data_IF_877467409215
#
_entry.id   IF_877467409215
#
_cell.length_a   1.000
_cell.length_b   1.000
_cell.length_c   1.000
_cell.angle_alpha   90.00
_cell.angle_beta   90.00
_cell.angle_gamma   90.00
#
_symmetry.space_group_name_H-M   'P 1'
#
loop_
_entity.id
_entity.type
_entity.pdbx_description
1 polymer ?
#
# COMPACT_ATOMS: atom_id res chain seq x y z
N UNK A 1 3.29 26.63 -38.23
CA UNK A 1 2.71 27.18 -37.56
C UNK A 1 2.97 27.77 -35.79
N UNK A 2 3.89 28.46 -35.27
CA UNK A 2 3.61 28.05 -33.76
C UNK A 2 3.20 28.71 -33.11
N UNK A 3 2.34 26.96 -32.40
CA UNK A 3 1.72 27.17 -31.30
C UNK A 3 1.92 28.52 -30.50
N UNK A 4 0.95 28.91 -29.77
CA UNK A 4 0.94 30.18 -29.09
C UNK A 4 1.01 28.93 -27.80
N UNK A 5 2.28 29.56 -26.72
CA UNK A 5 2.49 28.74 -25.20
C UNK A 5 1.44 29.88 -24.44
N UNK A 6 0.54 30.56 -24.27
CA UNK A 6 -0.30 30.98 -23.60
C UNK A 6 -1.72 30.00 -23.83
N UNK A 7 -1.55 29.20 -24.38
CA UNK A 7 -2.72 28.30 -24.89
C UNK A 7 -3.06 27.05 -24.28
N UNK A 8 -1.90 26.70 -24.34
CA UNK A 8 -1.99 25.28 -22.88
C UNK A 8 -2.06 25.39 -21.46
N UNK A 9 -2.87 26.07 -21.03
CA UNK A 9 -3.48 26.47 -20.32
C UNK A 9 -4.18 25.13 -19.32
N UNK A 10 -3.67 24.68 -18.21
CA UNK A 10 -3.90 23.31 -17.42
C UNK A 10 -5.52 23.30 -17.56
N UNK A 11 -6.09 22.13 -18.61
CA UNK A 11 -7.42 21.95 -19.40
C UNK A 11 -8.36 21.34 -17.51
N UNK A 12 -7.33 20.42 -16.38
CA UNK A 12 -7.75 20.54 -15.56
C UNK A 12 -7.49 20.83 -14.22
N UNK A 13 -8.47 21.87 -13.93
CA UNK A 13 -8.41 22.82 -12.48
C UNK A 13 -9.19 21.69 -11.27
N UNK A 14 -9.29 20.41 -11.74
CA UNK A 14 -9.51 19.91 -10.07
C UNK A 14 -8.62 19.49 -9.46
N UNK A 15 -8.45 19.71 -8.01
CA UNK A 15 -7.19 19.15 -7.72
C UNK A 15 -7.97 17.90 -6.97
N UNK A 16 -6.66 17.02 -6.45
CA UNK A 16 -6.70 15.85 -5.45
C UNK A 16 -7.16 15.90 -4.40
N UNK A 17 -7.98 15.55 -3.77
CA UNK A 17 -8.66 15.74 -2.42
C UNK A 17 -8.18 14.64 -1.69
N UNK A 18 -7.29 14.50 -0.73
CA UNK A 18 -6.38 13.63 0.36
C UNK A 18 -7.77 13.03 1.28
N UNK A 19 -9.21 13.03 0.81
CA UNK A 19 -9.80 12.59 1.62
C UNK A 19 -10.34 11.08 0.79
N UNK A 20 -10.82 11.31 0.07
CA UNK A 20 -11.35 10.38 -0.95
C UNK A 20 -10.21 8.94 -1.08
N UNK A 21 -10.30 7.97 -0.20
CA UNK A 21 -9.28 7.07 -0.61
C UNK A 21 -9.92 5.26 -0.14
N UNK A 22 -9.69 4.50 -0.64
CA UNK A 22 -10.21 3.08 -0.35
C UNK A 22 -9.05 2.13 -0.50
N UNK A 23 -8.48 1.16 0.46
CA UNK A 23 -7.66 0.20 0.52
C UNK A 23 -8.26 -1.64 0.44
N UNK A 24 -7.97 -2.65 -0.62
CA UNK A 24 -8.08 -3.23 -0.97
C UNK A 24 -7.15 -4.36 -1.04
N UNK A 25 -7.29 -5.34 -0.14
CA UNK A 25 -6.27 -6.43 -0.02
C UNK A 25 -6.89 -7.73 -0.54
N UNK A 26 -5.59 -8.50 -1.72
CA UNK A 26 -6.23 -9.01 -2.27
C UNK A 26 -6.43 -10.43 -1.64
N UNK A 27 -5.68 -10.70 -0.52
CA UNK A 27 -5.31 -11.94 0.40
C UNK A 27 -6.96 -12.01 1.04
N UNK A 28 -7.58 -10.94 1.56
CA UNK A 28 -8.44 -11.02 2.31
C UNK A 28 -9.78 -9.54 1.79
N UNK A 29 -10.56 -10.17 0.48
CA UNK A 29 -11.04 -9.66 -0.37
C UNK A 29 -12.78 -9.38 0.56
N UNK A 30 -12.83 -9.80 1.55
CA UNK A 30 -14.46 -9.99 2.49
C UNK A 30 -13.62 -8.96 3.71
N UNK A 31 -12.83 -8.40 4.19
CA UNK A 31 -12.12 -7.49 5.14
C UNK A 31 -12.34 -6.16 4.34
N UNK A 32 -13.11 -5.02 4.85
CA UNK A 32 -13.41 -3.86 5.01
C UNK A 32 -12.13 -3.53 5.80
N UNK A 33 -10.80 -2.64 5.11
CA UNK A 33 -9.90 -2.26 6.04
C UNK A 33 -10.45 -0.53 5.62
N UNK A 34 -11.47 -0.18 7.39
CA UNK A 34 -11.64 1.53 7.27
C UNK A 34 -10.27 2.29 7.29
N UNK A 35 -9.91 2.93 6.32
CA UNK A 35 -8.07 2.98 5.97
C UNK A 35 -8.86 4.86 6.61
N UNK A 36 -8.47 5.24 7.63
CA UNK A 36 -8.26 6.56 8.24
C UNK A 36 -7.28 7.35 7.48
N UNK A 37 -5.90 6.28 7.72
CA UNK A 37 -4.86 7.59 6.48
C UNK A 37 -3.90 6.20 6.40
N UNK A 38 -3.61 6.80 4.96
CA UNK A 38 -2.31 6.26 4.01
C UNK A 38 -1.14 7.00 3.24
N UNK A 39 -0.34 6.52 2.72
CA UNK A 39 0.61 7.02 1.90
C UNK A 39 0.87 6.71 0.60
N UNK A 40 0.87 7.19 -0.08
CA UNK A 40 1.63 6.80 -1.54
C UNK A 40 3.28 6.87 -1.55
N UNK A 41 3.68 5.19 -1.20
CA UNK A 41 5.19 5.46 -0.58
C UNK A 41 5.96 6.12 -1.90
N UNK A 42 7.24 6.69 -0.93
CA UNK A 42 7.84 7.15 -1.89
C UNK A 42 8.78 6.33 -3.15
N UNK A 43 9.40 7.43 -3.73
CA UNK A 43 10.30 6.34 -4.92
C UNK A 43 11.53 7.55 -5.49
N UNK A 44 12.85 6.18 -4.90
CA UNK A 44 13.74 7.18 -4.81
C UNK A 44 14.71 6.95 -6.10
N UNK A 45 15.52 7.21 -6.59
CA UNK A 45 17.08 6.85 -7.76
C UNK A 45 17.73 7.35 -7.11
N UNK A 46 18.43 6.39 -7.24
CA UNK A 46 20.07 6.44 -7.28
C UNK A 46 20.93 7.34 -7.83
N UNK A 47 21.83 7.75 -7.71
CA UNK A 47 22.93 8.92 -7.64
C UNK A 47 24.29 8.22 -8.14
N UNK A 48 24.95 8.55 -9.06
CA UNK A 48 26.15 8.04 -9.61
C UNK A 48 27.04 9.29 -9.37
N UNK A 49 28.46 9.71 -9.24
CA UNK A 49 28.86 10.77 -9.20
C UNK A 49 30.39 10.62 -10.08
N UNK A 50 29.81 11.17 -10.75
CA UNK A 50 31.35 11.68 -11.95
C UNK A 50 32.19 12.64 -11.38
N UNK A 51 33.76 12.41 -10.93
CA UNK A 51 34.66 13.55 -10.57
C UNK A 51 34.75 13.90 -11.49
N UNK A 52 34.97 15.05 -11.96
CA UNK A 52 35.52 16.32 -12.07
C UNK A 52 36.61 17.14 -11.89
N UNK A 53 37.61 17.62 -12.66
CA UNK A 53 39.15 18.73 -11.61
C UNK A 53 37.86 19.48 -11.36
N UNK A 54 37.11 20.55 -11.60
CA UNK A 54 36.67 21.51 -11.09
C UNK A 54 35.39 21.59 -10.34
N UNK A 55 34.20 20.32 -10.53
CA UNK A 55 33.39 20.27 -10.10
C UNK A 55 32.75 18.70 -10.00
N UNK A 56 32.20 17.36 -9.30
CA UNK A 56 31.40 16.62 -9.26
C UNK A 56 30.29 16.91 -10.45
N UNK A 57 30.10 16.02 -10.67
CA UNK A 57 29.01 15.87 -11.82
C UNK A 57 28.14 14.80 -11.28
N UNK A 58 26.60 14.65 -11.00
CA UNK A 58 25.77 13.65 -10.52
C UNK A 58 25.34 13.49 -11.81
N UNK A 59 25.32 11.95 -11.27
CA UNK A 59 24.32 11.27 -12.88
C UNK A 59 23.53 10.37 -12.49
N UNK A 60 21.98 10.16 -13.30
CA UNK A 60 21.17 9.13 -12.06
C UNK A 60 21.70 7.64 -12.77
N UNK A 61 21.84 7.52 -11.74
CA UNK A 61 21.88 5.90 -11.33
C UNK A 61 20.56 4.77 -11.95
N UNK A 62 20.98 3.30 -11.54
CA UNK A 62 20.07 2.44 -12.43
C UNK A 62 19.25 1.70 -11.41
N UNK A 63 19.59 2.38 -9.85
CA UNK A 63 18.72 1.57 -9.25
C UNK A 63 17.53 2.54 -8.18
N UNK A 64 16.11 1.50 -8.71
CA UNK A 64 15.00 2.20 -7.72
C UNK A 64 14.90 2.00 -6.73
N UNK A 65 14.52 3.02 -5.71
CA UNK A 65 14.02 1.99 -4.34
C UNK A 65 12.52 2.83 -4.13
N UNK A 66 12.00 1.86 -3.46
CA UNK A 66 10.97 2.05 -3.05
C UNK A 66 10.66 1.83 -1.18
N UNK A 67 9.81 3.11 -1.03
CA UNK A 67 9.27 3.60 0.35
C UNK A 67 8.29 2.77 1.19
N UNK A 68 8.22 2.48 2.46
CA UNK A 68 7.46 1.08 2.98
C UNK A 68 6.05 2.10 3.04
N UNK A 69 5.02 1.10 2.73
CA UNK A 69 3.49 1.21 2.29
C UNK A 69 2.62 1.43 4.07
N UNK A 70 2.62 2.49 4.47
CA UNK A 70 2.11 2.61 5.83
C UNK A 70 0.43 2.86 5.80
N UNK A 71 -0.40 2.10 6.15
CA UNK A 71 -1.56 2.03 6.42
C UNK A 71 -2.32 2.20 7.53
N UNK A 72 -3.19 3.23 8.39
CA UNK A 72 -3.77 3.18 9.48
C UNK A 72 -5.30 2.85 9.41
N UNK A 73 -5.77 1.86 10.12
CA UNK A 73 -7.31 1.78 9.89
C UNK A 73 -8.02 1.76 11.57
N UNK A 74 -9.07 2.10 10.93
CA UNK A 74 -10.53 1.53 12.56
C UNK A 74 -10.54 -0.21 12.64
N UNK A 75 -10.31 -0.48 13.82
CA UNK A 75 -10.34 -2.24 13.89
C UNK A 75 -11.82 -2.00 14.83
N UNK A 76 -12.54 -3.17 14.36
CA UNK A 76 -14.01 -4.05 14.17
C UNK A 76 -14.06 -4.42 15.35
N UNK A 77 -15.08 -4.10 15.90
CA UNK A 77 -15.37 -4.64 17.27
C UNK A 77 -15.25 -6.07 17.29
N UNK A 78 -15.16 -6.94 16.43
CA UNK A 78 -14.71 -8.32 16.18
C UNK A 78 -13.56 -8.82 16.36
N UNK A 79 -12.38 -7.20 15.85
CA UNK A 79 -11.30 -7.50 15.24
C UNK A 79 -11.14 -8.38 14.25
N UNK A 80 -11.79 -8.81 12.96
CA UNK A 80 -11.91 -9.39 12.33
C UNK A 80 -10.15 -9.31 11.41
N UNK A 81 -10.46 -7.44 10.93
CA UNK A 81 -9.13 -7.26 10.21
C UNK A 81 -8.04 -6.69 10.49
N UNK A 82 -7.92 -6.93 11.71
CA UNK A 82 -6.77 -6.95 13.14
C UNK A 82 -6.12 -8.26 13.05
N UNK A 83 -7.24 -8.85 13.10
CA UNK A 83 -6.82 -10.91 13.25
C UNK A 83 -6.34 -11.48 11.95
N UNK A 84 -7.03 -10.53 10.47
CA UNK A 84 -6.68 -11.16 9.09
C UNK A 84 -4.79 -10.91 8.83
N UNK A 85 -4.50 -9.32 9.59
CA UNK A 85 -3.50 -9.17 9.42
C UNK A 85 -2.36 -9.58 10.43
N UNK A 86 -2.81 -10.18 11.82
CA UNK A 86 -2.40 -10.71 12.48
C UNK A 86 -1.75 -12.44 11.99
N UNK A 87 -3.19 -13.06 11.84
CA UNK A 87 -2.84 -14.37 11.19
C UNK A 87 -1.73 -14.76 10.12
N UNK A 88 -1.77 -13.92 9.17
CA UNK A 88 -0.49 -13.87 8.14
C UNK A 88 0.85 -13.60 8.74
N UNK A 89 1.02 -12.34 9.60
CA UNK A 89 2.52 -12.08 10.14
C UNK A 89 2.65 -13.09 10.95
N UNK A 90 1.68 -14.03 11.87
CA UNK A 90 2.10 -15.31 12.36
C UNK A 90 2.57 -16.41 11.72
N UNK A 91 1.37 -16.70 10.58
CA UNK A 91 1.85 -17.58 9.68
C UNK A 91 3.16 -17.39 8.64
N UNK A 92 3.39 -16.05 8.56
CA UNK A 92 4.58 -15.98 7.97
C UNK A 92 6.38 -15.94 8.94
N UNK A 93 6.09 -15.77 10.38
CA UNK A 93 7.15 -15.60 11.47
C UNK A 93 7.00 -17.30 12.09
N UNK A 94 6.16 -18.19 11.83
CA UNK A 94 5.74 -19.58 12.32
C UNK A 94 6.50 -19.23 13.66
N UNK A 95 5.71 -18.74 14.67
CA UNK A 95 6.53 -18.31 16.26
C UNK A 95 6.39 -19.55 16.92
N UNK A 96 5.58 -20.69 16.82
CA UNK A 96 5.16 -21.66 17.86
C UNK A 96 5.31 -23.22 16.72
N UNK A 97 5.57 -23.31 15.64
CA UNK A 97 5.45 -24.21 14.95
C UNK A 97 5.62 -24.35 13.22
N UNK A 98 6.52 -25.43 12.73
CA UNK A 98 6.07 -25.47 11.20
C UNK A 98 5.11 -25.71 10.69
N UNK A 99 3.85 -25.92 11.30
CA UNK A 99 2.37 -26.02 11.11
C UNK A 99 1.59 -24.90 10.31
N UNK A 100 2.23 -23.89 11.24
CA UNK A 100 1.68 -22.48 10.69
C UNK A 100 2.00 -21.74 9.68
N UNK A 101 2.84 -22.25 9.62
CA UNK A 101 3.69 -21.60 7.61
C UNK A 101 2.73 -22.83 7.05
N UNK A 102 2.70 -23.85 6.96
CA UNK A 102 2.06 -25.03 6.23
C UNK A 102 0.43 -25.21 5.92
N UNK A 103 0.00 -24.34 7.10
CA UNK A 103 -1.55 -23.89 6.83
C UNK A 103 -1.58 -22.64 6.48
N UNK A 104 -0.86 -21.67 6.32
CA UNK A 104 -0.59 -20.72 5.22
C UNK A 104 -0.42 -20.72 3.78
N UNK A 105 0.32 -21.70 3.61
CA UNK A 105 0.97 -22.20 2.51
C UNK A 105 -0.16 -22.91 1.34
N UNK A 106 -0.88 -23.60 2.84
CA UNK A 106 -2.06 -24.72 1.65
C UNK A 106 -2.81 -23.76 1.40
N UNK A 107 -3.27 -24.48 -0.39
CA UNK A 107 -3.70 -24.03 -1.43
C UNK A 107 -5.10 -24.01 -1.18
N UNK A 108 -5.66 -22.82 -0.94
CA UNK A 108 -7.42 -22.54 -1.20
C UNK A 108 -8.17 -23.38 -2.59
N UNK A 109 -7.46 -23.13 -3.33
CA UNK A 109 -7.64 -23.58 -4.68
C UNK A 109 -6.65 -24.52 -5.49
N UNK A 110 -7.13 -25.67 -5.76
CA UNK A 110 -6.45 -26.04 -6.69
C UNK A 110 -5.07 -26.35 -7.90
N UNK A 111 -4.70 -25.21 -7.77
CA UNK A 111 -3.58 -24.35 -8.70
C UNK A 111 -2.21 -24.72 -7.57
N UNK A 112 -1.42 -25.56 -8.04
CA UNK A 112 -0.13 -25.40 -7.50
C UNK A 112 0.59 -23.97 -7.41
N UNK A 113 0.75 -23.44 -6.18
CA UNK A 113 1.52 -22.07 -6.35
C UNK A 113 2.11 -22.09 -5.37
N UNK A 114 2.89 -22.88 -4.29
CA UNK A 114 3.61 -22.24 -3.30
C UNK A 114 3.80 -21.00 -3.01
N UNK A 115 3.88 -20.21 -3.88
CA UNK A 115 4.69 -19.04 -3.22
C UNK A 115 3.28 -17.84 -3.46
N UNK A 116 2.17 -18.62 -3.51
CA UNK A 116 1.27 -17.32 -3.86
C UNK A 116 0.87 -16.95 -2.33
N UNK A 117 0.87 -17.35 -1.52
CA UNK A 117 0.42 -17.41 -0.08
C UNK A 117 0.95 -16.76 0.94
N UNK A 118 2.21 -16.51 0.71
CA UNK A 118 3.03 -16.16 1.14
C UNK A 118 2.88 -14.00 0.90
N UNK A 119 2.36 -13.85 -0.37
CA UNK A 119 2.40 -12.39 -0.74
C UNK A 119 0.85 -12.52 -1.05
N UNK A 120 0.49 -10.88 -1.26
CA UNK A 120 -0.59 -10.67 -2.01
C UNK A 120 -0.72 -9.37 -2.58
N UNK A 121 -1.35 -9.04 -3.78
CA UNK A 121 -1.91 -8.22 -4.23
C UNK A 121 -2.79 -6.55 -3.44
N UNK A 122 -2.12 -5.51 -3.46
CA UNK A 122 -2.81 -4.49 -2.71
C UNK A 122 -3.66 -3.41 -3.67
N UNK A 123 -4.52 -3.13 -3.43
CA UNK A 123 -4.68 -1.75 -4.81
C UNK A 123 -5.63 -0.61 -3.70
N UNK A 124 -4.97 0.50 -3.75
CA UNK A 124 -5.51 1.76 -3.35
C UNK A 124 -5.93 2.38 -4.16
N UNK A 125 -7.38 2.76 -4.34
CA UNK A 125 -7.88 3.50 -5.09
C UNK A 125 -8.51 4.86 -4.51
N UNK A 126 -7.97 6.06 -5.44
CA UNK A 126 -8.36 7.32 -5.27
C UNK A 126 -9.38 7.77 -5.69
N UNK A 127 -10.38 8.09 -5.00
CA UNK A 127 -11.77 8.63 -4.98
C UNK A 127 -11.45 10.13 -5.49
N UNK A 128 -12.12 10.49 -6.64
CA UNK A 128 -12.54 12.11 -7.17
C UNK A 128 -13.59 12.60 -5.76
N UNK A 129 -13.77 14.51 -6.17
CA UNK A 129 -15.13 14.67 -5.31
C UNK A 129 -16.13 14.09 -5.35
N UNK A 130 -16.61 13.14 -6.27
CA UNK A 130 -17.79 12.43 -6.33
C UNK A 130 -17.72 11.09 -5.64
N UNK A 131 -16.52 10.83 -4.60
CA UNK A 131 -16.71 9.68 -4.38
C UNK A 131 -16.12 8.64 -5.60
N UNK A 132 -16.03 8.95 -6.99
CA UNK A 132 -15.46 7.65 -7.61
C UNK A 132 -14.22 7.45 -8.29
N UNK A 133 -14.02 6.18 -8.22
CA UNK A 133 -12.60 5.94 -8.50
C UNK A 133 -11.85 6.58 -9.61
N UNK A 134 -10.88 6.79 -9.83
CA UNK A 134 -10.20 7.84 -10.76
C UNK A 134 -8.81 7.17 -11.21
N UNK A 135 -8.21 7.16 -9.78
CA UNK A 135 -6.82 6.82 -9.79
C UNK A 135 -6.71 5.14 -9.01
N UNK A 136 -6.01 4.11 -9.42
CA UNK A 136 -5.74 3.40 -8.97
C UNK A 136 -4.22 3.02 -8.63
N UNK A 137 -3.43 2.97 -7.55
CA UNK A 137 -2.32 2.30 -7.05
C UNK A 137 -2.62 0.88 -6.54
N UNK A 138 -1.40 0.00 -7.95
CA UNK A 138 -1.75 -1.54 -7.54
C UNK A 138 0.01 -1.79 -6.95
N UNK A 139 -0.42 -2.42 -5.85
CA UNK A 139 1.02 -3.28 -5.00
C UNK A 139 1.13 -4.52 -5.50
N UNK A 140 2.18 -4.77 -6.20
CA UNK A 140 2.64 -6.34 -5.88
C UNK A 140 3.38 -6.56 -4.83
N UNK A 141 2.93 -8.21 -4.90
CA UNK A 141 3.81 -8.96 -4.05
C UNK A 141 3.96 -8.60 -2.62
N UNK A 142 2.71 -7.84 -2.00
CA UNK A 142 2.98 -7.11 -0.55
C UNK A 142 2.71 -8.19 0.44
N UNK A 143 3.65 -8.07 1.48
CA UNK A 143 3.67 -8.45 2.68
C UNK A 143 3.78 -7.62 3.99
N UNK A 144 3.01 -8.06 5.18
CA UNK A 144 3.14 -6.91 6.08
C UNK A 144 4.73 -7.68 6.79
N UNK A 145 5.46 -6.66 7.56
CA UNK A 145 6.59 -6.55 8.51
C UNK A 145 6.38 -6.31 9.57
N UNK A 146 5.22 -5.27 10.18
CA UNK A 146 4.70 -4.94 11.04
C UNK A 146 3.18 -4.48 11.17
N UNK A 147 2.84 -4.52 12.77
CA UNK A 147 1.41 -4.27 13.14
C UNK A 147 1.68 -3.72 14.57
N UNK A 148 0.99 -2.88 15.00
CA UNK A 148 1.25 -1.64 15.88
C UNK A 148 -0.17 -2.31 17.12
N UNK A 149 0.69 -2.41 18.36
CA UNK A 149 -0.30 -2.42 19.43
C UNK A 149 -1.61 -2.22 19.68
N UNK A 150 -2.69 -2.80 20.71
CA UNK A 150 -3.58 -2.31 20.60
C UNK A 150 -3.68 -2.09 22.44
N UNK A 151 -3.71 -0.78 22.59
CA UNK A 151 -3.47 -0.23 24.14
C UNK A 151 -5.26 -0.41 24.78
N UNK A 152 -5.34 -0.80 25.69
CA UNK A 152 -6.80 -0.70 26.68
C UNK A 152 -6.38 -0.01 27.52
N UNK A 153 -7.53 1.08 28.15
CA UNK A 153 -7.33 1.47 28.86
C UNK A 153 -9.10 1.83 29.67
N UNK A 154 -9.02 1.41 30.70
CA UNK A 154 -10.33 1.33 30.91
C UNK A 154 -10.65 3.01 31.82
N UNK A 155 -9.80 3.63 31.98
CA UNK A 155 -9.81 4.98 33.02
C UNK A 155 -10.41 6.47 31.69
N UNK A 156 -10.26 6.51 30.21
CA UNK A 156 -10.99 6.76 29.39
C UNK A 156 -12.75 7.14 29.75
N UNK A 157 -12.58 8.66 30.12
CA UNK A 157 -13.92 9.19 30.11
C UNK A 157 -14.90 8.98 28.44
N UNK A 158 -13.90 9.21 27.58
CA UNK A 158 -14.65 9.06 25.92
C UNK A 158 -14.54 8.43 25.64
N UNK A 159 -15.69 7.72 24.42
CA UNK A 159 -15.80 6.90 23.72
C UNK A 159 -14.69 6.68 22.66
N UNK A 160 -13.40 6.12 22.39
CA UNK A 160 -12.50 6.39 21.53
C UNK A 160 -12.49 4.91 20.70
N UNK A 161 -12.23 5.10 19.26
CA UNK A 161 -12.20 3.69 18.78
C UNK A 161 -10.79 3.57 18.41
N UNK A 162 -10.21 2.02 18.40
CA UNK A 162 -9.01 1.56 18.49
C UNK A 162 -8.91 1.88 16.51
N UNK A 163 -7.62 2.17 16.62
CA UNK A 163 -6.65 2.40 15.26
C UNK A 163 -5.63 1.37 15.41
N UNK A 164 -5.59 0.83 14.16
CA UNK A 164 -3.78 -0.10 14.30
C UNK A 164 -3.50 0.49 12.73
N UNK A 165 -2.06 0.14 13.24
CA UNK A 165 -1.40 0.78 12.13
C UNK A 165 -0.52 -0.41 11.48
N UNK A 166 -0.51 -0.36 10.20
CA UNK A 166 0.23 -2.16 9.80
C UNK A 166 1.44 -1.19 8.47
N UNK A 167 2.41 -1.24 8.29
CA UNK A 167 3.72 -1.38 7.63
C UNK A 167 3.90 -3.28 6.42
N UNK A 168 3.29 -2.22 5.54
CA UNK A 168 3.53 -3.43 4.51
C UNK A 168 5.04 -3.08 3.29
N UNK A 169 5.48 -4.32 3.11
CA UNK A 169 6.75 -4.00 1.72
C UNK A 169 6.16 -4.94 0.86
N UNK A 170 6.63 -4.62 0.00
CA UNK A 170 6.09 -4.97 -1.84
C UNK A 170 7.30 -5.07 -2.29
N UNK A 171 7.18 -5.17 -3.93
CA UNK A 171 8.16 -5.57 -4.50
C UNK A 171 7.80 -4.50 -5.35
N UNK A 172 6.91 -3.84 -6.14
CA UNK A 172 6.61 -2.88 -6.89
C UNK A 172 5.41 -2.09 -7.03
N UNK A 173 4.64 -0.96 -6.68
CA UNK A 173 3.94 -0.19 -7.57
C UNK A 173 4.16 0.42 -8.65
N UNK A 174 2.58 0.40 -8.87
CA UNK A 174 2.18 1.21 -10.83
C UNK A 174 1.17 1.51 -10.15
N UNK A 175 0.97 2.73 -10.90
CA UNK A 175 -0.44 3.68 -10.90
C UNK A 175 -1.25 3.79 -12.37
N UNK A 176 -2.49 3.46 -12.16
CA UNK A 176 -3.40 3.07 -13.29
C UNK A 176 -4.49 3.83 -13.42
N UNK A 177 -5.24 4.51 -14.69
CA UNK A 177 -6.38 5.16 -14.56
C UNK A 177 -7.66 4.81 -13.88
N UNK A 178 -8.53 4.64 -14.44
CA UNK A 178 -10.03 4.32 -13.51
C UNK A 178 -10.31 2.93 -13.99
N UNK A 179 -9.72 2.75 -15.20
CA UNK A 179 -9.95 1.43 -15.83
C UNK A 179 -9.11 0.41 -15.08
N UNK A 180 -8.08 0.42 -14.71
CA UNK A 180 -7.08 -0.35 -14.04
C UNK A 180 -6.28 -1.00 -14.95
N UNK A 181 -6.22 -0.64 -16.24
CA UNK A 181 -5.31 -1.20 -17.37
C UNK A 181 -4.38 -0.48 -18.11
N UNK A 182 -4.68 0.92 -17.92
CA UNK A 182 -3.71 1.86 -18.74
C UNK A 182 -2.80 2.11 -17.93
N UNK A 183 -1.75 2.23 -18.02
CA UNK A 183 -0.69 3.09 -16.76
C UNK A 183 -0.83 4.46 -17.33
N UNK A 184 -0.66 5.56 -16.34
CA UNK A 184 -0.50 6.83 -16.80
C UNK A 184 0.68 7.36 -16.59
#
# INVERSE_FOLDING_TARGET
>A
MASNPYTNQIQNRNFLSPIGFQFVLGKTPKVDFFCTNTRIPELSLGLARQPTYLKDLDIPGEKLTFGDLTLRFLVDENMENYMAIHNWLTGLGFPESTQDYADLVKPVTAEPREDLNQFSDGKLHLLNSNFRTQTIVHFRDLFPISLTSLDFDVTLDDIQYFTAEVTFKYAVYFITGKDGRTRL
#
